data_IF_404714270465
#
_entry.id   IF_404714270465
#
_cell.length_a   1.000
_cell.length_b   1.000
_cell.length_c   1.000
_cell.angle_alpha   90.00
_cell.angle_beta   90.00
_cell.angle_gamma   90.00
#
_symmetry.space_group_name_H-M   'P 1'
#
loop_
_entity.id
_entity.type
_entity.pdbx_description
1 polymer ?
#
# COMPACT_ATOMS: atom_id res chain seq x y z
N UNK A 1 -24.46 -14.49 -58.84
CA UNK A 1 -23.95 -13.48 -57.96
C UNK A 1 -24.34 -12.74 -57.17
N UNK A 2 -25.00 -13.74 -55.94
CA UNK A 2 -24.96 -13.18 -54.53
C UNK A 2 -24.29 -13.78 -53.19
N UNK A 3 -24.17 -14.82 -53.63
CA UNK A 3 -23.57 -15.91 -52.75
C UNK A 3 -21.94 -15.44 -52.18
N UNK A 4 -21.44 -14.37 -52.46
CA UNK A 4 -20.07 -13.81 -52.28
C UNK A 4 -20.31 -12.78 -51.27
N UNK A 5 -21.34 -12.09 -51.24
CA UNK A 5 -20.95 -10.97 -50.47
C UNK A 5 -21.85 -11.36 -49.20
N UNK A 6 -22.28 -12.47 -48.25
CA UNK A 6 -22.73 -13.06 -47.46
C UNK A 6 -21.00 -13.90 -46.70
N UNK A 7 -20.66 -14.21 -47.22
CA UNK A 7 -19.23 -14.71 -46.34
C UNK A 7 -18.34 -13.86 -46.16
N UNK A 8 -17.89 -12.48 -46.72
CA UNK A 8 -17.64 -11.61 -46.41
C UNK A 8 -17.89 -11.35 -45.12
N UNK A 9 -19.27 -10.62 -45.31
CA UNK A 9 -19.67 -10.32 -43.80
C UNK A 9 -20.13 -10.83 -42.15
N UNK A 10 -19.99 -12.61 -42.76
CA UNK A 10 -20.06 -13.05 -41.32
C UNK A 10 -18.26 -13.17 -40.95
N UNK A 11 -17.61 -13.38 -41.57
CA UNK A 11 -16.08 -13.54 -41.46
C UNK A 11 -15.72 -11.83 -40.70
N UNK A 12 -15.95 -10.97 -41.38
CA UNK A 12 -15.65 -9.77 -40.52
C UNK A 12 -16.36 -9.57 -39.23
N UNK A 13 -17.57 -10.15 -39.10
CA UNK A 13 -18.07 -10.15 -37.72
C UNK A 13 -17.69 -11.13 -37.06
N UNK A 14 -16.95 -12.15 -36.89
CA UNK A 14 -16.37 -13.46 -35.73
C UNK A 14 -14.81 -12.66 -35.64
N UNK A 15 -14.13 -12.21 -36.88
CA UNK A 15 -12.93 -10.92 -36.75
C UNK A 15 -13.18 -9.50 -35.93
N UNK A 16 -14.33 -9.30 -35.80
CA UNK A 16 -14.73 -7.97 -34.81
C UNK A 16 -15.50 -8.28 -33.51
N UNK A 17 -15.89 -9.78 -33.43
CA UNK A 17 -16.47 -10.73 -31.98
C UNK A 17 -15.13 -10.89 -31.42
N UNK A 18 -13.79 -11.66 -31.83
CA UNK A 18 -12.64 -11.91 -31.32
C UNK A 18 -11.86 -10.89 -30.56
N UNK A 19 -11.81 -9.76 -31.39
CA UNK A 19 -11.55 -8.34 -31.54
C UNK A 19 -11.38 -7.87 -30.01
N UNK A 20 -13.25 -7.72 -29.55
CA UNK A 20 -14.19 -7.42 -28.90
C UNK A 20 -13.41 -8.15 -27.41
N UNK A 21 -13.38 -9.68 -27.59
CA UNK A 21 -13.66 -10.55 -26.51
C UNK A 21 -11.74 -10.21 -26.13
N UNK A 22 -11.10 -10.20 -26.58
CA UNK A 22 -9.84 -9.80 -26.57
C UNK A 22 -9.69 -8.14 -25.63
N UNK A 23 -10.31 -7.38 -25.71
CA UNK A 23 -10.33 -6.16 -25.32
C UNK A 23 -10.68 -6.29 -23.91
N UNK A 24 -11.03 -6.99 -22.88
CA UNK A 24 -11.44 -6.90 -21.46
C UNK A 24 -10.00 -6.94 -20.90
N UNK A 25 -9.35 -6.43 -20.26
CA UNK A 25 -8.55 -6.20 -19.20
C UNK A 25 -7.16 -6.49 -18.73
N UNK A 26 -6.11 -5.93 -19.58
CA UNK A 26 -4.84 -5.74 -19.62
C UNK A 26 -4.76 -5.33 -18.02
N UNK A 27 -5.12 -5.87 -16.95
CA UNK A 27 -4.65 -5.54 -15.51
C UNK A 27 -2.89 -5.17 -16.00
N UNK A 28 -2.53 -3.61 -15.53
CA UNK A 28 -1.17 -3.01 -15.44
C UNK A 28 -0.15 -4.16 -14.87
N UNK A 29 0.86 -4.56 -15.08
CA UNK A 29 1.87 -5.41 -13.92
C UNK A 29 2.15 -4.79 -12.96
N UNK A 30 2.19 -3.41 -13.06
CA UNK A 30 2.41 -2.64 -11.90
C UNK A 30 1.26 -3.26 -11.06
N UNK A 31 0.03 -3.02 -11.35
CA UNK A 31 -1.33 -2.96 -10.16
C UNK A 31 -1.00 -4.43 -9.95
N UNK A 32 -0.55 -5.46 -10.65
CA UNK A 32 -0.59 -7.28 -9.91
C UNK A 32 0.81 -6.63 -8.94
N UNK A 33 2.20 -6.46 -8.92
CA UNK A 33 2.95 -6.20 -8.16
C UNK A 33 2.40 -5.80 -7.10
N UNK A 34 2.13 -4.52 -7.56
CA UNK A 34 1.28 -3.55 -5.88
C UNK A 34 0.45 -4.49 -5.54
N UNK A 35 -0.54 -5.12 -5.58
CA UNK A 35 -1.42 -6.09 -5.08
C UNK A 35 -0.64 -7.26 -3.87
N UNK A 36 0.33 -7.76 -4.50
CA UNK A 36 1.37 -8.91 -4.27
C UNK A 36 1.65 -7.85 -3.07
N UNK A 37 2.42 -7.20 -2.99
CA UNK A 37 3.02 -6.69 -1.74
C UNK A 37 1.99 -5.88 -0.51
N UNK A 38 1.18 -5.50 -1.22
CA UNK A 38 -0.03 -5.27 -0.24
C UNK A 38 -0.75 -6.44 0.55
N UNK A 39 -1.10 -7.39 -0.18
CA UNK A 39 -1.44 -8.45 0.67
C UNK A 39 -0.45 -8.82 1.12
N UNK A 40 0.70 -8.79 1.39
CA UNK A 40 1.86 -9.31 1.91
C UNK A 40 2.23 -8.52 3.41
N UNK A 41 2.10 -7.02 3.17
CA UNK A 41 1.92 -6.04 3.99
C UNK A 41 1.08 -6.49 4.97
N UNK A 42 -0.40 -6.20 5.01
CA UNK A 42 -1.66 -6.39 5.07
C UNK A 42 -1.78 -8.14 5.69
N UNK A 43 -1.12 -9.30 6.04
CA UNK A 43 -1.15 -10.82 5.66
C UNK A 43 -1.86 -10.87 7.39
N UNK A 44 -1.42 -10.52 8.49
CA UNK A 44 -1.31 -10.47 9.24
C UNK A 44 -2.72 -9.92 9.87
N UNK A 45 -2.52 -8.67 9.78
CA UNK A 45 -4.39 -7.53 9.73
C UNK A 45 -5.41 -8.52 8.98
N UNK A 46 -5.45 -8.86 7.68
CA UNK A 46 -6.26 -9.99 6.99
C UNK A 46 -6.64 -10.71 7.71
N UNK A 47 -5.75 -11.34 8.22
CA UNK A 47 -5.98 -13.02 9.48
C UNK A 47 -6.71 -13.00 10.55
N UNK A 48 -6.68 -11.28 11.41
CA UNK A 48 -7.25 -11.27 12.62
C UNK A 48 -8.58 -10.71 12.87
N UNK A 49 -8.45 -9.86 11.21
CA UNK A 49 -9.66 -8.86 11.44
C UNK A 49 -10.32 -9.14 10.18
N UNK A 50 -11.85 -8.82 11.20
CA UNK A 50 -13.14 -9.45 9.98
C UNK A 50 -13.39 -8.22 9.16
N UNK A 51 -12.51 -6.89 8.34
CA UNK A 51 -12.29 -6.46 7.73
C UNK A 51 -11.55 -5.12 7.69
N UNK A 52 -10.63 -5.26 6.99
CA UNK A 52 -9.11 -3.83 7.07
C UNK A 52 -9.83 -3.01 5.77
N UNK A 53 -9.57 -1.44 6.43
CA UNK A 53 -9.65 -0.46 6.04
C UNK A 53 -8.46 -0.07 5.29
N UNK A 54 -8.68 0.67 4.46
CA UNK A 54 -7.33 1.20 4.04
C UNK A 54 -7.12 2.26 2.89
N UNK A 55 -6.92 3.69 3.53
CA UNK A 55 -6.68 5.02 3.00
C UNK A 55 -6.57 4.82 1.39
N UNK A 56 -7.89 5.33 0.68
CA UNK A 56 -7.40 5.27 -0.65
C UNK A 56 -6.54 6.21 -1.54
N UNK A 57 -6.03 6.79 -0.86
CA UNK A 57 -4.94 8.21 -1.26
C UNK A 57 -3.68 7.73 -0.20
N UNK A 58 -2.77 7.10 -1.11
CA UNK A 58 -1.72 7.29 -0.34
C UNK A 58 -1.00 8.00 0.46
N UNK A 59 -0.42 8.06 1.99
CA UNK A 59 0.36 8.64 3.08
C UNK A 59 1.68 9.01 2.36
N UNK A 60 2.07 10.60 2.56
CA UNK A 60 2.92 11.04 2.47
C UNK A 60 3.27 12.09 3.27
N UNK A 61 2.36 11.60 4.21
CA UNK A 61 2.88 12.44 6.36
C UNK A 61 4.45 12.32 6.71
N UNK A 62 4.61 10.79 6.39
CA UNK A 62 5.96 10.68 6.74
C UNK A 62 7.19 11.15 6.64
N UNK A 63 7.76 10.99 5.13
CA UNK A 63 8.48 12.48 4.78
C UNK A 63 8.47 13.11 5.41
N UNK A 64 7.31 14.45 5.94
CA UNK A 64 7.76 15.04 6.56
C UNK A 64 8.58 15.26 8.20
N UNK A 65 8.23 13.77 8.42
CA UNK A 65 8.93 13.74 10.25
C UNK A 65 10.27 14.43 9.95
N UNK A 66 10.41 15.04 11.27
CA UNK A 66 11.75 15.67 11.08
C UNK A 66 13.31 14.82 11.43
N UNK A 67 12.40 13.41 11.99
CA UNK A 67 13.91 12.33 12.08
C UNK A 67 14.62 11.82 10.47
N UNK A 68 13.96 12.22 9.54
CA UNK A 68 13.86 11.68 8.01
C UNK A 68 14.67 13.01 7.04
N UNK A 69 14.44 13.90 8.16
CA UNK A 69 15.09 15.14 7.59
C UNK A 69 16.82 15.82 7.56
N UNK A 70 17.47 15.42 6.90
CA UNK A 70 17.03 15.92 5.25
C UNK A 70 16.67 14.14 5.11
N UNK A 71 16.40 13.96 3.71
CA UNK A 71 15.95 12.82 3.14
C UNK A 71 17.00 12.06 2.96
N UNK A 72 17.95 11.46 3.29
CA UNK A 72 19.10 10.71 2.76
C UNK A 72 19.89 9.51 3.85
N UNK A 73 21.32 9.26 3.45
CA UNK A 73 21.42 7.64 4.45
C UNK A 73 21.74 8.43 5.98
N UNK A 74 22.26 9.49 5.99
CA UNK A 74 22.40 9.78 7.27
C UNK A 74 21.36 9.47 8.53
N UNK A 75 20.09 10.04 7.80
CA UNK A 75 19.35 10.20 8.62
C UNK A 75 18.41 8.81 8.40
N UNK A 76 17.83 8.03 7.77
CA UNK A 76 17.70 7.03 8.04
C UNK A 76 18.14 6.15 8.76
N UNK A 77 19.60 5.91 8.90
CA UNK A 77 20.59 5.10 9.77
C UNK A 77 20.88 5.72 11.37
N UNK A 78 20.19 6.48 11.96
CA UNK A 78 19.79 7.35 12.63
C UNK A 78 18.60 5.70 13.28
N UNK A 79 17.88 5.54 12.35
CA UNK A 79 16.38 4.99 12.73
C UNK A 79 16.70 3.20 12.90
N UNK A 80 16.25 2.87 14.28
CA UNK A 80 16.53 1.42 15.06
C UNK A 80 15.83 0.71 13.88
N UNK A 81 16.29 0.07 13.35
CA UNK A 81 15.12 -1.60 12.86
C UNK A 81 15.08 -2.25 14.30
N UNK A 82 13.92 -2.69 14.56
CA UNK A 82 13.19 -4.14 15.22
C UNK A 82 13.09 -5.24 14.78
N UNK A 83 13.01 -5.57 13.32
CA UNK A 83 13.06 -6.60 12.89
C UNK A 83 14.58 -7.02 12.80
N UNK A 84 15.33 -7.43 13.33
CA UNK A 84 16.78 -8.27 13.49
C UNK A 84 17.02 -10.03 11.96
N UNK A 85 15.83 -10.19 11.28
CA UNK A 85 16.16 -11.65 10.89
C UNK A 85 17.80 -11.33 9.89
N UNK A 86 18.55 -11.83 10.72
CA UNK A 86 19.90 -11.58 9.79
C UNK A 86 20.59 -10.12 9.33
N UNK A 87 21.24 -9.43 10.73
CA UNK A 87 22.22 -8.54 10.40
C UNK A 87 22.57 -7.82 9.27
N UNK A 88 21.48 -7.15 8.32
CA UNK A 88 21.77 -6.47 6.84
C UNK A 88 21.18 -5.12 7.43
N UNK A 89 22.45 -3.88 7.58
CA UNK A 89 22.25 -2.88 7.79
C UNK A 89 21.44 -1.73 6.16
N UNK A 90 20.82 -1.07 6.85
CA UNK A 90 19.94 -0.37 5.10
C UNK A 90 21.26 -0.29 4.38
N UNK A 91 22.34 0.20 4.87
CA UNK A 91 23.48 0.01 3.70
C UNK A 91 23.65 -0.45 2.88
N UNK A 92 23.20 -2.22 3.58
CA UNK A 92 24.25 -3.10 2.79
C UNK A 92 23.33 -3.20 1.70
N UNK A 93 21.69 -2.69 1.78
CA UNK A 93 20.22 -3.77 1.29
C UNK A 93 20.27 -2.56 -0.25
N UNK A 94 19.91 -1.52 0.38
CA UNK A 94 19.86 0.16 -0.18
C UNK A 94 20.89 0.70 -0.92
N UNK A 95 21.01 1.13 -1.72
CA UNK A 95 21.84 2.86 -2.64
C UNK A 95 21.79 3.62 -1.88
N UNK A 96 22.66 4.79 -2.13
CA UNK A 96 22.16 6.12 -2.02
C UNK A 96 21.65 6.55 -3.00
N UNK A 97 21.29 6.31 -4.22
CA UNK A 97 20.13 6.61 -5.69
C UNK A 97 18.98 5.68 -4.87
N UNK A 98 18.74 4.44 -4.21
CA UNK A 98 17.46 4.05 -3.91
C UNK A 98 17.31 4.75 -2.91
N UNK A 99 17.88 5.43 -2.07
CA UNK A 99 17.09 5.92 -0.92
C UNK A 99 16.58 7.13 -2.12
N UNK A 100 17.44 8.19 -2.41
CA UNK A 100 17.22 9.44 -3.22
C UNK A 100 15.75 9.20 -3.98
N UNK A 101 15.48 7.91 -4.56
CA UNK A 101 14.48 7.51 -5.20
C UNK A 101 13.08 7.64 -4.49
N UNK A 102 13.50 6.93 -3.62
CA UNK A 102 12.02 6.80 -2.39
C UNK A 102 11.92 7.86 -1.64
N UNK A 103 12.81 9.07 -1.62
CA UNK A 103 12.60 10.10 -1.07
C UNK A 103 11.57 11.32 -2.16
N UNK A 104 12.35 11.13 -3.32
CA UNK A 104 11.34 11.65 -4.48
C UNK A 104 10.08 10.89 -4.84
N UNK A 105 9.21 9.76 -4.71
CA UNK A 105 8.82 9.15 -5.57
C UNK A 105 7.67 8.76 -3.66
N UNK A 106 7.92 9.33 -2.80
CA UNK A 106 7.16 9.05 -1.67
C UNK A 106 6.60 10.46 -1.40
N UNK A 107 6.96 11.53 -1.97
CA UNK A 107 6.26 13.16 -2.24
C UNK A 107 4.95 13.38 -3.25
N UNK A 108 5.18 12.05 -4.40
CA UNK A 108 4.18 12.07 -5.22
C UNK A 108 2.79 11.67 -5.10
N UNK A 109 1.30 12.47 -5.27
CA UNK A 109 0.37 12.13 -5.24
C UNK A 109 0.06 10.70 -5.93
N UNK A 110 -0.60 9.39 -4.93
CA UNK A 110 -0.97 8.17 -5.34
C UNK A 110 -1.99 7.69 -5.02
N UNK A 111 -2.92 7.02 -5.96
CA UNK A 111 -4.62 6.67 -5.15
C UNK A 111 -4.43 5.20 -5.65
N UNK A 112 -4.62 4.28 -5.02
CA UNK A 112 -5.02 3.16 -4.94
C UNK A 112 -6.52 2.38 -5.84
N UNK A 113 -5.83 1.83 -6.59
CA UNK A 113 -7.22 1.14 -7.31
C UNK A 113 -7.90 0.12 -6.63
N UNK A 114 -9.31 -0.45 -6.90
CA UNK A 114 -9.23 -1.91 -6.50
C UNK A 114 -8.76 -2.81 -7.07
N UNK A 115 -7.99 -2.69 -7.89
CA UNK A 115 -7.32 -3.80 -8.64
C UNK A 115 -5.90 -4.32 -8.00
N UNK A 116 -5.68 -3.00 -7.19
CA UNK A 116 -4.20 -2.73 -6.34
C UNK A 116 -4.26 -4.04 -5.18
N UNK A 117 -5.36 -3.42 -4.54
CA UNK A 117 -5.84 -4.34 -3.16
C UNK A 117 -6.13 -5.80 -3.22
N UNK A 118 -5.84 -6.90 -2.33
CA UNK A 118 -7.11 -8.10 -2.22
C UNK A 118 -7.96 -7.49 -1.63
N UNK A 119 -9.02 -8.28 -2.51
CA UNK A 119 -10.49 -8.24 -1.97
C UNK A 119 -11.12 -8.15 -0.66
N UNK A 120 -10.42 -9.18 0.28
CA UNK A 120 -10.60 -7.98 1.75
C UNK A 120 -10.23 -7.36 2.29
N UNK A 121 -9.67 -6.24 1.28
CA UNK A 121 -9.82 -4.87 1.52
C UNK A 121 -10.70 -3.87 1.23
N UNK A 122 -10.91 -3.11 2.02
CA UNK A 122 -12.12 -1.85 1.66
C UNK A 122 -10.91 -0.59 1.56
N UNK A 123 -10.76 -0.32 0.51
CA UNK A 123 -10.68 1.26 0.09
C UNK A 123 -11.81 2.40 0.62
N UNK A 124 -11.12 3.20 1.16
CA UNK A 124 -11.63 4.27 1.99
C UNK A 124 -11.31 5.91 1.80
N UNK A 125 -12.25 6.72 1.85
CA UNK A 125 -11.73 8.08 2.00
C UNK A 125 -10.93 8.45 2.94
N UNK A 126 -10.25 9.24 2.53
CA UNK A 126 -9.24 9.71 3.66
C UNK A 126 -9.82 10.70 4.87
N UNK A 127 -10.45 11.41 4.12
CA UNK A 127 -11.62 12.23 5.01
C UNK A 127 -12.76 11.63 5.86
N UNK A 128 -13.00 10.24 5.47
CA UNK A 128 -13.70 9.45 6.42
C UNK A 128 -12.76 8.84 7.43
N UNK A 129 -11.42 8.31 7.51
CA UNK A 129 -10.83 8.37 8.32
C UNK A 129 -10.64 9.13 9.14
N UNK A 130 -10.18 10.46 8.86
CA UNK A 130 -10.30 11.81 9.12
C UNK A 130 -11.01 11.73 10.57
N UNK A 131 -12.32 12.02 10.33
CA UNK A 131 -13.45 12.11 10.95
C UNK A 131 -13.85 11.39 11.67
N UNK A 132 -13.72 9.54 11.46
CA UNK A 132 -13.77 8.43 12.67
C UNK A 132 -12.64 9.19 13.30
N UNK A 133 -11.39 9.51 13.08
CA UNK A 133 -10.13 9.68 14.80
C UNK A 133 -10.58 11.01 14.81
N UNK A 134 -10.69 12.04 14.73
CA UNK A 134 -11.74 12.95 15.30
C UNK A 134 -12.77 12.86 16.25
N UNK A 135 -13.42 11.78 15.51
CA UNK A 135 -14.62 11.60 17.11
C UNK A 135 -13.85 10.58 18.27
N UNK A 136 -13.14 10.02 17.85
CA UNK A 136 -12.09 9.27 18.52
C UNK A 136 -11.43 9.97 19.71
N UNK A 137 -10.85 10.55 19.43
CA UNK A 137 -9.89 12.21 20.30
C UNK A 137 -10.78 12.64 20.95
N UNK A 138 -11.95 13.10 20.64
CA UNK A 138 -13.39 13.58 21.25
C UNK A 138 -13.62 12.81 22.55
N UNK A 139 -14.05 11.36 22.29
CA UNK A 139 -14.46 10.64 22.99
C UNK A 139 -13.74 9.77 24.25
N UNK A 140 -12.57 10.09 23.87
CA UNK A 140 -11.23 10.14 25.29
C UNK A 140 -11.46 10.99 26.20
N UNK A 141 -11.55 12.44 25.41
CA UNK A 141 -11.37 13.48 26.07
C UNK A 141 -12.76 13.55 26.86
N UNK A 142 -13.64 13.18 26.87
CA UNK A 142 -14.92 13.51 27.14
C UNK A 142 -15.66 12.70 28.43
N UNK A 143 -14.64 11.30 28.07
CA UNK A 143 -15.57 10.07 29.08
C UNK A 143 -17.03 9.93 28.95
N UNK A 144 -17.51 10.43 27.66
CA UNK A 144 -19.10 9.72 27.62
C UNK A 144 -19.08 8.77 27.01
N UNK A 145 -19.86 7.47 26.93
CA UNK A 145 -20.27 6.17 26.30
C UNK A 145 -19.63 6.19 24.89
N UNK A 146 -19.36 4.98 24.85
CA UNK A 146 -18.67 4.47 23.47
C UNK A 146 -19.71 4.59 22.40
N UNK A 147 -19.71 5.40 21.83
CA UNK A 147 -20.96 5.66 20.63
C UNK A 147 -20.63 4.45 19.84
N UNK A 148 -20.98 4.04 18.43
CA UNK A 148 -21.16 2.94 17.70
C UNK A 148 -20.14 3.05 16.92
N UNK A 149 -19.66 4.41 16.56
CA UNK A 149 -18.22 4.41 15.56
C UNK A 149 -16.99 4.11 17.04
N UNK A 150 -17.21 3.95 18.15
CA UNK A 150 -16.12 3.31 19.20
C UNK A 150 -15.79 2.36 18.87
N UNK A 151 -16.84 1.08 18.30
CA UNK A 151 -17.09 -0.24 18.69
C UNK A 151 -16.78 -0.26 17.28
N UNK A 152 -17.12 0.27 16.26
CA UNK A 152 -16.31 0.09 14.83
C UNK A 152 -14.89 0.38 14.84
N UNK A 153 -14.30 1.06 15.93
CA UNK A 153 -12.71 1.24 15.80
C UNK A 153 -11.79 0.53 16.58
N UNK A 154 -12.37 -0.09 17.37
CA UNK A 154 -11.93 -1.73 18.12
C UNK A 154 -11.89 -3.12 16.90
N UNK A 155 -13.05 -3.60 16.61
CA UNK A 155 -13.22 -4.19 15.30
C UNK A 155 -12.99 -4.25 14.39
N UNK A 156 -12.24 -2.93 13.38
CA UNK A 156 -11.53 -3.09 12.19
C UNK A 156 -10.02 -2.52 12.01
N UNK A 157 -9.20 -2.80 11.27
CA UNK A 157 -8.22 -2.09 11.10
C UNK A 157 -7.93 -1.17 10.23
N UNK A 158 -7.79 -0.33 10.40
CA UNK A 158 -7.59 1.40 9.76
C UNK A 158 -6.17 1.58 9.43
N UNK A 159 -5.90 1.30 8.46
CA UNK A 159 -4.67 1.37 7.69
C UNK A 159 -4.04 2.56 7.00
N UNK A 160 -2.98 3.04 6.86
CA UNK A 160 -2.53 4.20 5.97
C UNK A 160 -1.35 3.55 5.46
N UNK A 161 -1.20 3.51 4.35
CA UNK A 161 0.04 3.20 3.31
C UNK A 161 1.09 4.22 2.70
N UNK A 162 2.09 4.36 2.45
CA UNK A 162 2.44 5.03 0.97
C UNK A 162 2.37 4.51 0.07
N UNK A 163 2.66 5.33 -1.30
CA UNK A 163 3.16 4.66 -2.40
C UNK A 163 3.85 3.80 -2.76
N UNK A 164 3.77 2.06 -2.64
CA UNK A 164 4.77 1.35 -2.85
C UNK A 164 5.90 1.68 -4.17
N UNK A 165 7.30 1.87 -3.33
CA UNK A 165 8.40 2.07 -4.68
C UNK A 165 9.52 0.87 -4.42
N UNK A 166 9.21 0.30 -6.11
CA UNK A 166 9.82 -0.60 -6.27
C UNK A 166 11.27 -0.71 -6.58
N UNK A 167 12.52 -0.71 -6.06
CA UNK A 167 13.97 -0.60 -6.15
C UNK A 167 14.57 -1.72 -6.95
N UNK A 168 16.06 -1.51 -7.80
CA UNK A 168 16.68 -2.38 -7.95
C UNK A 168 16.11 -3.77 -9.26
N UNK A 169 15.40 -2.80 -9.67
CA UNK A 169 14.29 -3.40 -10.87
C UNK A 169 13.46 -4.65 -10.12
N UNK A 170 12.72 -4.00 -8.73
CA UNK A 170 12.02 -4.97 -8.81
C UNK A 170 12.11 -5.66 -7.68
N UNK A 171 13.52 -6.43 -7.31
CA UNK A 171 14.27 -7.08 -6.66
C UNK A 171 13.50 -6.76 -4.77
N UNK A 172 13.23 -5.14 -4.58
CA UNK A 172 13.29 -4.75 -3.68
C UNK A 172 11.97 -3.92 -3.32
N UNK A 173 11.20 -3.56 -2.23
CA UNK A 173 10.34 -2.75 -2.11
C UNK A 173 9.99 -2.12 -1.34
N UNK A 174 9.85 -0.85 -0.93
CA UNK A 174 9.66 0.12 0.05
C UNK A 174 8.32 0.49 0.14
N UNK A 175 7.39 0.37 1.33
CA UNK A 175 6.29 1.06 1.64
C UNK A 175 6.80 1.39 3.26
N UNK A 176 5.82 2.93 3.47
CA UNK A 176 5.38 2.94 4.91
C UNK A 176 4.33 2.48 5.15
N UNK A 177 3.78 2.11 6.59
CA UNK A 177 2.57 1.45 7.26
C UNK A 177 2.75 1.86 8.21
N UNK A 178 0.91 2.94 8.40
CA UNK A 178 0.47 3.33 9.96
C UNK A 178 -0.86 2.15 10.21
N UNK A 179 -1.21 2.01 11.25
CA UNK A 179 -2.04 1.05 11.90
C UNK A 179 -2.53 2.55 12.71
N UNK A 180 -4.06 2.95 12.45
CA UNK A 180 -4.75 3.69 13.54
C UNK A 180 -5.52 2.89 14.16
N UNK A 181 -5.02 1.82 15.06
CA UNK A 181 -5.69 1.39 16.09
C UNK A 181 -5.66 1.73 17.90
N UNK A 182 -6.40 1.16 19.05
CA UNK A 182 -5.78 1.27 19.79
C UNK A 182 -4.79 1.63 20.87
N UNK A 183 -3.60 0.79 19.80
CA UNK A 183 -2.31 0.78 19.74
C UNK A 183 -2.05 1.45 18.18
N UNK A 184 -1.48 2.41 18.17
CA UNK A 184 -1.26 3.19 17.06
C UNK A 184 -0.02 3.10 16.53
N UNK A 185 0.38 2.33 15.67
CA UNK A 185 1.92 1.96 15.29
C UNK A 185 2.08 2.62 13.90
N UNK A 186 3.30 3.01 13.48
CA UNK A 186 3.72 3.50 11.65
C UNK A 186 4.94 2.71 11.85
N UNK A 187 5.55 2.57 10.48
CA UNK A 187 6.71 1.80 10.10
C UNK A 187 7.21 1.83 8.63
N UNK A 188 8.58 2.26 8.57
CA UNK A 188 8.70 2.01 7.57
C UNK A 188 9.32 0.50 7.48
N UNK A 189 8.91 -0.10 5.99
CA UNK A 189 9.11 -1.36 5.70
C UNK A 189 9.93 -1.64 4.44
N UNK A 190 10.53 -2.49 4.63
CA UNK A 190 11.51 -2.92 3.50
C UNK A 190 11.27 -4.41 3.44
N UNK A 191 10.83 -4.40 1.34
CA UNK A 191 10.85 -5.98 1.69
C UNK A 191 11.89 -6.45 0.19
N UNK A 192 11.98 -7.55 0.55
CA UNK A 192 12.90 -8.49 -0.61
C UNK A 192 11.96 -9.37 -1.24
N UNK A 193 12.05 -9.67 -2.85
CA UNK A 193 11.52 -10.96 -3.94
C UNK A 193 12.02 -11.52 -3.75
N UNK A 194 11.62 -13.10 -2.96
CA UNK A 194 11.95 -14.26 -3.07
C UNK A 194 11.26 -15.04 -4.26
N UNK A 195 11.68 -14.96 -5.13
CA UNK A 195 10.43 -15.68 -6.36
C UNK A 195 9.11 -14.89 -6.71
N UNK A 196 7.88 -15.42 -6.12
CA UNK A 196 6.67 -14.89 -6.09
C UNK A 196 6.15 -14.12 -4.62
N UNK A 197 7.21 -14.33 -4.57
CA UNK A 197 6.59 -13.90 -2.80
C UNK A 197 7.66 -12.76 -2.24
N UNK A 198 6.65 -11.69 -1.47
CA UNK A 198 7.84 -10.63 -0.58
C UNK A 198 7.91 -11.00 0.87
N UNK A 199 9.43 -10.95 1.11
CA UNK A 199 9.57 -10.84 2.46
C UNK A 199 10.37 -9.76 3.32
N UNK A 200 9.74 -9.03 4.51
CA UNK A 200 10.11 -8.24 5.16
C UNK A 200 11.83 -8.26 5.81
N UNK A 201 12.28 -7.55 5.30
CA UNK A 201 13.70 -7.95 5.70
C UNK A 201 13.98 -6.71 6.69
N UNK A 202 13.70 -5.59 6.66
CA UNK A 202 13.63 -4.50 7.10
C UNK A 202 12.35 -3.33 8.11
N UNK A 203 12.63 -3.34 9.28
CA UNK A 203 11.65 -2.61 9.50
C UNK A 203 11.75 -1.56 10.78
N UNK A 204 11.41 -0.30 10.51
CA UNK A 204 11.69 0.64 11.17
C UNK A 204 10.65 1.58 11.97
N UNK A 205 10.33 1.21 13.38
CA UNK A 205 9.09 2.04 13.34
C UNK A 205 9.25 3.27 13.73
N UNK A 206 8.27 4.02 13.06
CA UNK A 206 8.20 5.38 13.54
C UNK A 206 7.28 6.21 14.86
N UNK A 207 7.82 6.40 15.85
CA UNK A 207 6.98 7.38 17.03
C UNK A 207 6.67 8.72 16.10
N UNK A 208 5.36 8.85 16.09
CA UNK A 208 4.57 9.59 14.96
C UNK A 208 4.24 10.36 16.83
N UNK A 209 5.22 11.31 17.03
CA UNK A 209 4.94 12.28 18.32
C UNK A 209 3.23 13.46 18.01
#
# INVERSE_FOLDING_TARGET
MSDFKSSYLISVFIVAVIFVLYGCSSVKIEDLEIKELITTVLARKISISDTVKVSMKADAEWVQNPLLKPCNLESFSRLRSIIKIEAKSLESILSEEDLKKICVESEEDFIFSKKMVPQSVKLVEQNYLDSLFAAYTLSLKNQTVASQQFENLNSNAYIRLSKPIFLQKGEFAFIYYSNHSSESSSSLLVYEKTGQKWELILSFPLLIS
#
